data_IF_525623594870
#
_entry.id   IF_525623594870
#
_cell.length_a   1.000
_cell.length_b   1.000
_cell.length_c   1.000
_cell.angle_alpha   90.00
_cell.angle_beta   90.00
_cell.angle_gamma   90.00
#
_symmetry.space_group_name_H-M   'P 1'
#
loop_
_entity.id
_entity.type
_entity.pdbx_description
1 polymer ?
#
# COMPACT_ATOMS: atom_id res chain seq x y z
N UNK A 1 -7.75 12.35 2.77
CA UNK A 1 -7.38 11.07 2.94
C UNK A 1 -6.29 10.37 1.68
N UNK A 2 -6.00 10.99 0.76
CA UNK A 2 -4.82 10.87 -0.20
C UNK A 2 -3.44 10.80 -0.34
N UNK A 3 -3.56 11.74 0.92
CA UNK A 3 -1.77 11.74 1.05
C UNK A 3 -1.43 11.53 2.87
N UNK A 4 -1.96 10.79 3.37
CA UNK A 4 -1.46 10.51 4.83
C UNK A 4 -0.58 9.13 4.70
N UNK A 5 -0.63 8.08 3.79
CA UNK A 5 0.19 6.87 4.02
C UNK A 5 1.38 7.21 3.52
N UNK A 6 1.28 7.55 2.46
CA UNK A 6 2.95 8.14 1.15
C UNK A 6 3.83 8.84 2.44
N UNK A 7 2.95 9.94 3.24
CA UNK A 7 4.16 10.35 4.59
C UNK A 7 4.23 9.65 5.67
N UNK A 8 3.38 8.44 6.33
CA UNK A 8 3.43 7.57 7.05
C UNK A 8 4.84 6.16 6.96
N UNK A 9 4.76 5.74 5.32
CA UNK A 9 5.42 5.43 5.08
C UNK A 9 7.07 5.44 4.63
N UNK A 10 7.19 6.98 3.53
CA UNK A 10 8.31 7.61 3.93
C UNK A 10 9.60 7.73 4.62
N UNK A 11 8.51 8.13 5.34
CA UNK A 11 9.81 8.35 7.38
C UNK A 11 9.24 6.79 7.78
N UNK A 12 9.09 6.17 7.22
CA UNK A 12 9.44 4.93 7.95
C UNK A 12 10.21 3.31 7.40
N UNK A 13 10.55 4.56 6.26
CA UNK A 13 11.67 3.54 5.32
C UNK A 13 13.11 3.11 5.12
N UNK A 14 12.92 2.60 6.56
CA UNK A 14 13.91 1.66 7.70
C UNK A 14 13.25 0.31 7.03
N UNK A 15 13.93 -0.58 7.06
CA UNK A 15 13.36 -2.04 6.76
C UNK A 15 12.50 -2.59 8.28
N UNK A 16 11.28 -2.17 8.17
CA UNK A 16 10.38 -2.84 9.37
C UNK A 16 10.24 -4.09 8.53
N UNK A 17 10.68 -4.60 7.75
CA UNK A 17 10.55 -6.04 7.31
C UNK A 17 11.01 -7.55 8.72
N UNK A 18 10.62 -6.97 9.90
CA UNK A 18 10.91 -7.95 10.93
C UNK A 18 9.63 -8.74 11.46
N UNK A 19 9.03 -9.86 11.19
CA UNK A 19 7.66 -10.49 11.00
C UNK A 19 7.44 -10.49 12.55
N UNK A 20 7.87 -9.64 13.37
CA UNK A 20 7.08 -10.70 14.49
C UNK A 20 6.59 -9.13 15.83
N UNK A 21 6.39 -8.39 15.64
CA UNK A 21 5.39 -7.63 16.71
C UNK A 21 4.12 -7.89 17.18
N UNK A 22 4.44 -7.85 18.40
CA UNK A 22 3.18 -8.56 19.52
C UNK A 22 2.52 -7.75 20.21
N UNK A 23 2.74 -6.43 20.46
CA UNK A 23 1.92 -5.26 20.86
C UNK A 23 2.50 -4.21 20.24
N UNK A 24 1.61 -2.86 21.24
CA UNK A 24 1.78 -1.35 21.00
C UNK A 24 3.30 -1.12 21.26
N UNK A 25 3.92 -1.08 22.60
CA UNK A 25 5.14 -0.90 22.56
C UNK A 25 6.54 -1.24 22.01
N UNK A 26 6.31 -2.22 21.64
CA UNK A 26 6.67 -3.46 20.50
C UNK A 26 7.02 -2.27 18.73
N UNK A 27 5.92 -2.44 18.80
CA UNK A 27 5.73 -1.72 17.69
C UNK A 27 6.76 -0.20 17.21
N UNK A 28 5.73 0.64 17.90
CA UNK A 28 6.82 1.60 18.82
C UNK A 28 7.97 2.01 18.91
N UNK A 29 8.32 0.62 19.52
CA UNK A 29 10.16 -0.17 19.75
C UNK A 29 10.40 0.39 18.19
N UNK A 30 10.19 -0.84 17.54
CA UNK A 30 10.72 -0.81 15.80
C UNK A 30 10.42 0.16 15.09
N UNK A 31 9.72 1.14 15.04
CA UNK A 31 9.57 2.27 14.71
C UNK A 31 10.76 3.56 14.88
N UNK A 32 10.81 3.01 16.41
CA UNK A 32 12.30 3.63 16.75
C UNK A 32 13.46 3.54 16.54
N UNK A 33 13.59 1.83 16.40
CA UNK A 33 14.92 1.06 16.79
C UNK A 33 15.55 1.11 14.77
N UNK A 34 14.67 1.12 13.99
CA UNK A 34 15.10 1.67 12.82
C UNK A 34 15.70 3.58 12.75
N UNK A 35 15.64 4.08 13.94
CA UNK A 35 16.43 4.58 13.52
C UNK A 35 18.31 4.78 14.35
N UNK A 36 18.34 3.57 14.77
CA UNK A 36 19.69 3.30 15.27
C UNK A 36 21.01 2.92 14.20
N UNK A 37 19.92 3.06 12.83
CA UNK A 37 20.73 3.26 11.45
C UNK A 37 20.79 4.84 11.16
N UNK A 38 21.73 5.76 11.26
CA UNK A 38 22.06 6.26 10.79
C UNK A 38 21.53 7.59 10.80
N UNK A 39 20.24 8.37 11.20
CA UNK A 39 20.34 9.47 11.43
C UNK A 39 21.08 10.45 11.80
N UNK A 40 21.74 11.43 10.64
CA UNK A 40 22.58 12.12 11.32
C UNK A 40 22.47 13.08 11.35
N UNK A 41 20.96 13.91 11.26
CA UNK A 41 20.06 14.76 11.65
C UNK A 41 19.25 14.93 12.78
N UNK A 42 19.72 16.02 13.61
CA UNK A 42 19.31 15.88 15.03
C UNK A 42 17.58 16.59 14.85
N UNK A 43 17.19 17.08 13.81
CA UNK A 43 15.75 17.78 13.65
C UNK A 43 15.15 16.28 13.26
N UNK A 44 15.50 15.42 12.21
CA UNK A 44 14.81 14.38 12.17
C UNK A 44 14.35 13.59 12.91
N UNK A 45 15.37 13.33 13.45
CA UNK A 45 15.52 12.58 15.35
C UNK A 45 14.45 12.66 16.30
N UNK A 46 14.12 14.39 16.19
CA UNK A 46 13.04 15.01 17.07
C UNK A 46 11.93 15.15 16.30
N UNK A 47 11.34 15.33 15.38
CA UNK A 47 10.20 14.99 14.63
C UNK A 47 9.48 13.57 14.53
N UNK A 48 10.63 12.27 14.46
CA UNK A 48 10.21 10.71 14.93
C UNK A 48 9.80 10.85 16.08
N UNK A 49 10.49 11.15 17.22
CA UNK A 49 9.77 11.05 18.57
C UNK A 49 8.91 11.79 18.41
N UNK A 50 8.52 13.05 17.90
CA UNK A 50 7.13 13.63 17.81
C UNK A 50 6.37 13.03 17.45
N UNK A 51 6.55 12.37 15.68
CA UNK A 51 5.40 11.55 15.84
C UNK A 51 4.83 10.25 16.44
N UNK A 52 6.10 9.58 16.66
CA UNK A 52 5.68 7.80 18.04
C UNK A 52 4.71 8.83 19.03
N UNK A 53 5.05 10.23 19.67
CA UNK A 53 4.77 10.74 20.61
C UNK A 53 3.00 11.19 20.30
N UNK A 54 2.57 11.41 19.10
CA UNK A 54 1.40 11.63 18.66
C UNK A 54 0.36 10.17 18.50
N UNK A 55 1.34 9.66 17.88
CA UNK A 55 0.52 8.00 17.95
C UNK A 55 0.12 7.34 18.84
N UNK A 56 1.05 7.68 20.35
CA UNK A 56 0.38 6.87 21.30
C UNK A 56 -0.65 7.91 21.73
N UNK A 57 -0.77 9.14 21.73
CA UNK A 57 -1.94 9.63 22.38
C UNK A 57 -3.23 9.84 21.64
N UNK A 58 -2.81 8.82 20.21
CA UNK A 58 -4.04 8.86 19.49
C UNK A 58 -4.66 7.23 19.92
N UNK A 59 -3.56 6.70 20.24
CA UNK A 59 -3.86 4.76 20.58
C UNK A 59 -4.32 4.98 21.96
N UNK A 60 -4.13 5.73 22.71
CA UNK A 60 -4.47 5.48 24.47
C UNK A 60 -5.09 6.73 24.45
N UNK A 61 -6.09 7.35 23.31
CA UNK A 61 -7.48 8.17 23.48
C UNK A 61 -7.37 9.48 24.18
N UNK A 62 -6.13 10.41 24.22
CA UNK A 62 -5.68 11.66 24.96
C UNK A 62 -6.05 12.32 23.47
N UNK A 63 -5.79 11.46 21.87
CA UNK A 63 -6.17 12.79 20.67
C UNK A 63 -7.47 12.14 20.32
N UNK A 64 -8.75 12.64 20.32
CA UNK A 64 -10.00 11.88 20.09
C UNK A 64 -9.87 12.22 18.35
N UNK A 65 -10.00 10.98 17.39
CA UNK A 65 -10.22 11.36 15.76
C UNK A 65 -11.32 11.73 15.49
N UNK A 66 -11.45 12.79 14.73
CA UNK A 66 -12.39 13.17 13.77
C UNK A 66 -13.26 12.60 13.59
N UNK A 67 -14.77 12.90 13.52
CA UNK A 67 -16.16 12.87 13.43
C UNK A 67 -16.54 13.03 11.99
N UNK A 68 -16.27 13.79 11.54
CA UNK A 68 -16.63 14.44 9.78
C UNK A 68 -16.03 14.89 9.16
N UNK A 69 -16.04 14.41 8.05
CA UNK A 69 -15.48 14.39 6.69
C UNK A 69 -15.38 16.11 6.49
N UNK A 70 -16.11 16.84 6.52
CA UNK A 70 -15.76 18.22 6.46
C UNK A 70 -14.62 18.63 7.36
N UNK A 71 -14.74 18.72 8.56
CA UNK A 71 -13.99 19.13 9.37
C UNK A 71 -12.32 18.67 9.08
N UNK A 72 -12.22 17.01 8.45
CA UNK A 72 -11.29 16.23 7.83
C UNK A 72 -10.85 17.42 6.96
N UNK A 73 -11.43 17.89 5.83
CA UNK A 73 -11.00 18.37 4.97
C UNK A 73 -10.69 19.31 5.16
N UNK A 74 -11.39 20.79 5.88
CA UNK A 74 -11.11 21.95 6.52
C UNK A 74 -9.28 21.62 6.93
N UNK A 75 -9.01 20.76 8.10
CA UNK A 75 -7.69 20.68 8.62
C UNK A 75 -6.26 20.20 7.38
N UNK A 76 -6.98 19.19 6.34
CA UNK A 76 -6.30 19.31 5.46
C UNK A 76 -6.01 20.22 4.76
N UNK A 77 -6.78 20.99 4.28
CA UNK A 77 -6.12 22.42 3.42
C UNK A 77 -5.14 23.01 4.22
N UNK A 78 -5.38 23.02 5.01
CA UNK A 78 -4.13 23.75 5.67
C UNK A 78 -2.68 23.07 6.37
N UNK A 79 -2.82 22.19 6.09
CA UNK A 79 -1.28 21.42 6.30
C UNK A 79 -0.85 21.16 4.59
N UNK A 80 -0.80 22.38 3.96
CA UNK A 80 0.22 22.75 2.46
C UNK A 80 1.89 22.88 3.19
N UNK A 81 2.67 22.66 2.38
CA UNK A 81 3.80 23.67 2.67
C UNK A 81 4.69 22.93 3.73
N UNK A 82 4.51 21.52 3.70
CA UNK A 82 5.12 20.77 5.14
C UNK A 82 6.12 19.83 4.41
N UNK A 83 7.28 19.80 5.25
CA UNK A 83 7.51 18.05 4.60
C UNK A 83 7.17 16.90 5.55
N UNK A 84 7.67 15.94 4.92
CA UNK A 84 6.63 14.50 4.80
C UNK A 84 6.23 13.77 6.68
N UNK A 85 7.28 13.99 7.14
CA UNK A 85 7.48 14.02 8.67
C UNK A 85 6.63 15.02 9.45
N UNK A 86 6.20 16.39 9.18
CA UNK A 86 5.79 17.32 9.46
C UNK A 86 4.17 17.12 9.68
N UNK A 87 3.88 16.82 8.01
CA UNK A 87 2.81 16.71 7.94
C UNK A 87 2.06 15.22 8.30
N UNK A 88 3.20 14.24 8.20
CA UNK A 88 2.44 13.16 9.68
C UNK A 88 2.32 13.59 10.96
N UNK A 89 2.83 14.33 11.24
CA UNK A 89 2.71 14.56 12.97
C UNK A 89 1.42 15.40 12.82
N UNK A 90 1.31 16.37 11.83
CA UNK A 90 0.31 17.25 11.92
C UNK A 90 -1.19 16.76 11.50
N UNK A 91 -1.01 15.52 10.63
CA UNK A 91 -2.26 14.90 10.77
C UNK A 91 -2.70 14.00 11.89
N UNK A 92 -1.88 13.28 12.44
CA UNK A 92 -1.91 12.19 13.79
C UNK A 92 -2.58 13.31 14.78
N UNK A 93 -1.68 14.53 15.05
CA UNK A 93 -1.98 15.70 16.21
C UNK A 93 -2.90 15.89 15.63
N UNK A 94 -3.73 16.34 14.76
CA UNK A 94 -5.31 16.32 14.34
C UNK A 94 -6.36 16.12 13.94
N UNK A 95 -5.89 14.68 14.85
CA UNK A 95 -6.83 13.46 15.02
C UNK A 95 -7.30 13.04 14.05
N UNK A 96 -6.69 13.12 12.56
CA UNK A 96 -6.86 12.61 11.08
C UNK A 96 -6.73 10.96 10.96
N UNK A 97 -6.30 10.45 12.03
CA UNK A 97 -6.04 9.26 11.78
C UNK A 97 -6.95 7.99 12.56
N UNK A 98 -7.94 6.95 12.43
CA UNK A 98 -8.22 6.46 13.72
C UNK A 98 -7.60 5.95 14.93
N UNK A 99 -8.06 5.24 16.09
CA UNK A 99 -7.45 5.01 17.05
C UNK A 99 -6.61 4.05 16.82
N UNK A 100 -7.40 2.97 15.70
CA UNK A 100 -6.38 1.54 15.55
C UNK A 100 -5.29 1.90 14.25
N UNK A 101 -5.04 2.97 14.49
CA UNK A 101 -3.87 3.05 13.11
C UNK A 101 -2.88 1.92 13.19
N UNK A 102 -2.13 1.84 14.42
CA UNK A 102 -1.30 0.72 14.45
C UNK A 102 -1.41 -0.90 14.02
N UNK A 103 -2.78 -0.67 13.97
CA UNK A 103 -3.15 -2.34 13.31
C UNK A 103 -2.85 -1.97 11.63
N UNK A 104 -3.40 -0.55 11.47
CA UNK A 104 -3.40 -0.76 9.89
C UNK A 104 -2.04 -0.55 8.82
N UNK A 105 -0.44 -0.04 10.09
CA UNK A 105 0.56 0.33 9.84
C UNK A 105 1.24 -1.01 10.20
N UNK A 106 0.86 -1.99 10.68
CA UNK A 106 1.61 -3.16 11.14
C UNK A 106 1.53 -4.11 9.32
N UNK A 107 3.34 -4.26 9.30
CA UNK A 107 3.33 -4.73 7.76
C UNK A 107 3.00 -6.15 7.79
N UNK A 108 2.95 -6.86 8.39
CA UNK A 108 2.51 -8.19 8.73
C UNK A 108 0.65 -8.65 8.74
N UNK A 109 0.14 -7.54 8.26
CA UNK A 109 -1.29 -7.32 8.23
C UNK A 109 -1.21 -8.13 6.78
N UNK A 110 -2.04 -9.38 7.05
CA UNK A 110 -2.57 -10.37 5.41
C UNK A 110 -3.08 -9.22 4.54
N UNK A 111 -3.27 -8.49 4.55
CA UNK A 111 -3.75 -7.68 3.21
C UNK A 111 -2.71 -7.02 2.41
N UNK A 112 -1.14 -6.60 3.11
CA UNK A 112 -0.47 -6.59 2.16
C UNK A 112 0.63 -7.15 2.17
N UNK A 113 0.22 -8.98 2.42
CA UNK A 113 1.04 -10.10 1.92
C UNK A 113 0.98 -10.09 -0.29
N UNK A 114 2.72 -10.38 -0.11
CA UNK A 114 2.99 -10.43 -1.55
C UNK A 114 3.16 -11.90 -1.57
N UNK A 115 3.12 -12.39 -0.72
CA UNK A 115 3.33 -13.91 -0.89
C UNK A 115 1.90 -14.66 -0.59
N UNK A 116 0.92 -14.63 -1.53
CA UNK A 116 0.02 -15.12 -1.78
C UNK A 116 -0.33 -16.83 -2.15
N UNK A 117 -1.39 -17.72 -1.76
CA UNK A 117 -1.51 -18.74 -2.63
C UNK A 117 -2.48 -18.57 -3.57
N UNK A 118 -1.88 -18.10 -5.01
CA UNK A 118 -3.44 -18.16 -5.86
C UNK A 118 -3.50 -19.44 -6.70
N UNK A 119 -4.56 -19.98 -6.93
CA UNK A 119 -4.60 -20.83 -8.11
C UNK A 119 -4.01 -20.62 -9.58
N UNK A 120 -3.50 -21.48 -10.12
CA UNK A 120 -2.69 -21.43 -11.48
C UNK A 120 -3.47 -20.99 -12.46
N UNK A 121 -2.87 -20.03 -13.87
CA UNK A 121 -4.10 -19.49 -14.60
C UNK A 121 -4.48 -20.70 -15.00
N UNK A 122 -5.90 -20.70 -15.94
CA UNK A 122 -6.68 -20.78 -16.56
C UNK A 122 -5.81 -21.51 -17.96
N UNK A 123 -4.85 -20.22 -18.62
CA UNK A 123 -4.02 -20.29 -20.32
C UNK A 123 -2.84 -20.23 -19.82
N UNK A 124 -1.78 -20.73 -20.15
CA UNK A 124 -0.67 -20.62 -20.38
C UNK A 124 -0.73 -18.74 -20.60
N UNK A 125 0.30 -18.13 -19.76
CA UNK A 125 0.19 -16.63 -19.60
C UNK A 125 1.84 -16.28 -19.18
N UNK A 126 2.87 -17.39 -19.39
CA UNK A 126 4.04 -17.26 -19.02
C UNK A 126 4.64 -18.27 -19.53
N UNK A 127 5.72 -18.39 -20.26
CA UNK A 127 7.27 -16.98 -19.99
C UNK A 127 7.13 -16.01 -21.01
N UNK A 128 6.35 -15.90 -21.85
CA UNK A 128 5.80 -14.37 -22.95
C UNK A 128 4.95 -14.82 -24.32
N UNK A 129 4.03 -14.16 -24.24
CA UNK A 129 3.34 -14.04 -25.82
C UNK A 129 4.81 -13.84 -26.69
N UNK A 130 4.74 -13.84 -27.83
CA UNK A 130 5.87 -13.21 -28.76
C UNK A 130 6.34 -12.22 -29.20
N UNK A 131 5.31 -11.41 -28.98
CA UNK A 131 5.57 -10.22 -29.00
C UNK A 131 5.72 -9.42 -27.80
N UNK A 132 5.32 -9.84 -26.25
CA UNK A 132 5.51 -9.18 -25.00
C UNK A 132 7.17 -9.33 -24.58
N UNK A 133 7.66 -8.41 -24.04
CA UNK A 133 8.80 -8.32 -23.04
C UNK A 133 8.88 -9.40 -22.29
N UNK A 134 10.13 -10.59 -22.36
CA UNK A 134 10.14 -11.17 -21.33
C UNK A 134 9.89 -11.07 -19.81
N UNK A 135 9.75 -11.53 -18.83
CA UNK A 135 9.60 -12.20 -17.49
C UNK A 135 11.23 -12.40 -17.09
N UNK A 136 11.79 -11.23 -16.18
CA UNK A 136 12.91 -11.86 -15.39
C UNK A 136 12.71 -11.92 -14.22
N UNK A 137 11.43 -12.12 -13.20
CA UNK A 137 11.03 -12.62 -12.55
C UNK A 137 10.05 -14.21 -12.46
N UNK A 138 10.50 -15.25 -11.70
CA UNK A 138 9.76 -16.38 -11.72
C UNK A 138 8.20 -15.93 -11.97
N UNK A 139 7.47 -17.15 -12.20
CA UNK A 139 6.15 -16.91 -12.15
C UNK A 139 5.34 -17.26 -11.12
N UNK A 140 5.97 -17.59 -9.73
CA UNK A 140 4.92 -17.73 -8.82
C UNK A 140 5.35 -16.86 -7.53
N UNK A 141 6.25 -16.06 -8.24
CA UNK A 141 6.71 -14.91 -7.22
C UNK A 141 5.84 -13.62 -8.18
N UNK A 142 5.53 -13.52 -9.27
CA UNK A 142 3.99 -12.72 -9.58
C UNK A 142 2.75 -12.76 -9.70
N UNK A 143 2.56 -14.26 -9.21
CA UNK A 143 1.80 -14.79 -8.82
C UNK A 143 0.91 -14.35 -7.49
N UNK A 144 2.17 -14.59 -6.41
CA UNK A 144 2.09 -14.47 -5.08
C UNK A 144 2.29 -13.36 -4.73
N UNK A 145 2.25 -11.93 -5.64
CA UNK A 145 2.33 -10.60 -5.11
C UNK A 145 0.32 -10.43 -5.25
N UNK A 146 -0.04 -10.79 -5.41
CA UNK A 146 -1.50 -10.38 -6.09
C UNK A 146 -2.25 -11.05 -4.54
N UNK A 147 -3.08 -10.18 -4.23
CA UNK A 147 -4.38 -10.06 -3.37
C UNK A 147 -5.69 -10.86 -3.63
N UNK A 148 -6.18 -11.60 -3.60
CA UNK A 148 -7.21 -11.86 -4.20
C UNK A 148 -8.51 -11.66 -3.29
N UNK A 149 -8.91 -10.77 -2.91
CA UNK A 149 -10.14 -10.73 -1.34
C UNK A 149 -11.15 -11.78 -1.45
N UNK A 150 -11.34 -12.50 -0.39
CA UNK A 150 -12.57 -13.39 -0.36
C UNK A 150 -13.87 -13.30 -0.89
N UNK A 151 -14.11 -11.64 -1.36
CA UNK A 151 -15.73 -11.87 -1.75
C UNK A 151 -15.66 -11.26 -3.45
N UNK A 152 -14.06 -11.66 -4.13
CA UNK A 152 -13.61 -11.35 -5.28
C UNK A 152 -14.21 -12.72 -6.08
N UNK A 153 -14.93 -12.45 -7.16
CA UNK A 153 -15.84 -13.12 -8.12
C UNK A 153 -15.43 -12.45 -9.88
N UNK A 154 -15.28 -13.66 -10.58
CA UNK A 154 -15.09 -13.92 -12.08
C UNK A 154 -16.61 -13.11 -12.96
N UNK A 155 -17.79 -13.13 -11.96
CA UNK A 155 -19.09 -12.82 -12.61
C UNK A 155 -18.96 -11.13 -12.41
N UNK A 156 -18.13 -10.48 -11.71
CA UNK A 156 -18.14 -8.78 -11.95
C UNK A 156 -16.91 -8.69 -12.42
N UNK A 157 -16.58 -7.26 -13.35
CA UNK A 157 -15.66 -7.04 -13.70
C UNK A 157 -13.97 -6.64 -12.55
N UNK A 158 -13.24 -7.21 -12.68
CA UNK A 158 -12.00 -7.34 -12.26
C UNK A 158 -11.49 -5.95 -11.87
N UNK A 159 -11.23 -5.00 -11.28
CA UNK A 159 -10.55 -4.11 -11.10
C UNK A 159 -9.07 -4.52 -9.90
N UNK A 160 -8.00 -4.13 -10.89
CA UNK A 160 -6.53 -4.15 -10.35
C UNK A 160 -6.66 -2.62 -9.69
N UNK A 161 -6.10 -2.87 -8.22
CA UNK A 161 -5.98 -1.92 -7.62
C UNK A 161 -4.07 -1.98 -7.70
N UNK A 162 -3.24 -0.93 -8.48
CA UNK A 162 -1.86 -0.80 -8.17
C UNK A 162 -1.57 0.31 -7.16
N UNK A 163 -0.39 0.23 -5.74
CA UNK A 163 -0.20 0.49 -5.39
C UNK A 163 1.11 2.17 -5.78
N UNK A 164 1.35 2.95 -4.91
CA UNK A 164 2.43 4.14 -5.30
C UNK A 164 3.59 3.63 -5.13
N UNK A 165 4.57 4.32 -4.76
CA UNK A 165 6.11 4.59 -4.10
C UNK A 165 5.56 4.38 -2.82
N UNK A 166 6.60 3.23 -1.85
CA UNK A 166 6.27 3.21 -0.70
C UNK A 166 5.24 2.69 -0.01
N UNK A 167 4.43 2.16 -0.49
CA UNK A 167 3.19 1.94 -0.18
C UNK A 167 2.71 0.88 -0.38
N UNK A 168 2.45 -0.39 0.54
CA UNK A 168 1.58 -1.41 0.65
C UNK A 168 0.20 -0.94 -0.22
N UNK A 169 -0.31 -2.35 -0.91
CA UNK A 169 -1.47 -1.82 -1.83
C UNK A 169 -2.66 -2.24 -0.78
N UNK A 170 -2.83 -3.31 -0.13
CA UNK A 170 -3.72 -3.33 0.82
C UNK A 170 -3.90 -2.56 2.13
N UNK A 171 -3.36 -1.71 3.03
CA UNK A 171 -3.27 -0.66 3.45
C UNK A 171 -3.50 0.53 2.52
N UNK A 172 -2.80 0.99 1.44
CA UNK A 172 -3.41 2.34 0.43
C UNK A 172 -5.06 2.02 0.47
N UNK A 173 -5.67 0.79 -0.30
CA UNK A 173 -6.83 0.54 -1.09
C UNK A 173 -8.03 0.17 -0.06
N UNK A 174 -7.54 -0.66 1.09
CA UNK A 174 -8.98 -1.44 1.85
C UNK A 174 -10.30 -1.08 2.38
N UNK A 175 -9.25 0.52 2.62
CA UNK A 175 -10.50 1.92 2.81
C UNK A 175 -10.87 2.64 2.29
N UNK A 176 -10.57 2.60 0.97
CA UNK A 176 -10.79 3.56 0.01
C UNK A 176 -11.03 3.15 -1.15
N UNK A 177 -10.64 2.75 -2.15
CA UNK A 177 -11.02 2.64 -3.61
C UNK A 177 -11.73 1.32 -3.84
N UNK A 178 -10.87 0.50 -2.81
CA UNK A 178 -11.59 -1.06 -2.66
C UNK A 178 -12.91 -1.20 -2.65
N UNK A 179 -13.39 0.07 -1.51
CA UNK A 179 -14.85 0.09 -0.83
C UNK A 179 -15.71 0.65 -2.11
N UNK A 180 -15.03 1.51 -2.90
CA UNK A 180 -15.75 2.63 -3.95
C UNK A 180 -16.25 1.29 -4.96
N UNK A 181 -15.31 0.54 -4.85
CA UNK A 181 -15.17 0.02 -6.56
C UNK A 181 -15.94 -1.66 -6.18
N UNK A 182 -15.89 -1.36 -4.75
CA UNK A 182 -16.73 -2.91 -4.55
C UNK A 182 -18.24 -2.79 -5.10
N UNK A 183 -19.28 -3.28 -6.43
CA UNK A 183 -20.34 -2.96 -6.46
C UNK A 183 -21.15 -4.24 -7.32
N UNK A 184 -22.31 -3.84 -7.75
CA UNK A 184 -22.92 -5.15 -8.23
C UNK A 184 -21.96 -5.63 -9.69
N UNK A 185 -21.65 -4.68 -10.18
CA UNK A 185 -20.53 -4.77 -11.49
C UNK A 185 -19.10 -4.82 -11.25
N UNK A 186 -18.32 -4.83 -10.93
CA UNK A 186 -16.89 -4.25 -10.35
C UNK A 186 -16.60 -5.07 -9.29
N UNK A 187 -15.48 -5.60 -9.22
CA UNK A 187 -14.95 -6.40 -7.87
C UNK A 187 -13.26 -6.27 -8.01
N UNK A 188 -12.81 -5.59 -6.73
CA UNK A 188 -11.39 -5.01 -6.39
C UNK A 188 -10.83 -5.82 -6.29
N UNK A 189 -9.26 -6.06 -6.75
CA UNK A 189 -8.49 -6.58 -6.37
C UNK A 189 -6.92 -6.02 -6.05
N UNK A 190 -6.34 -6.37 -5.36
CA UNK A 190 -4.89 -5.30 -5.33
C UNK A 190 -3.50 -6.22 -5.70
N UNK A 191 -2.31 -5.98 -6.04
CA UNK A 191 -1.22 -6.44 -6.06
C UNK A 191 -0.15 -5.15 -4.97
N UNK A 192 0.20 -6.79 -4.44
CA UNK A 192 1.29 -6.03 -3.01
C UNK A 192 2.62 -6.25 -4.14
N UNK A 193 3.50 -5.12 -4.58
CA UNK A 193 4.73 -5.44 -4.88
C UNK A 193 5.69 -5.07 -3.95
N UNK A 194 6.36 -6.16 -4.27
CA UNK A 194 7.56 -6.59 -3.37
C UNK A 194 8.21 -4.93 -3.13
N UNK A 195 8.89 -5.25 -1.83
CA UNK A 195 10.01 -4.07 -1.32
C UNK A 195 9.03 -2.87 -1.58
N UNK A 196 7.94 -2.64 -1.76
CA UNK A 196 6.64 -1.77 -1.56
C UNK A 196 6.71 -0.73 -2.97
N UNK A 197 7.29 -0.92 -4.03
CA UNK A 197 7.70 -0.36 -5.40
C UNK A 197 8.88 0.40 -5.25
N UNK A 198 9.64 0.37 -4.31
CA UNK A 198 11.32 1.13 -4.16
C UNK A 198 12.26 -0.07 -4.90
N UNK A 199 12.08 -0.94 -6.09
CA UNK A 199 12.48 -1.66 -6.47
C UNK A 199 12.68 -1.05 -8.24
N UNK A 200 14.04 -1.29 -9.04
CA UNK A 200 13.47 -0.80 -10.47
C UNK A 200 12.18 -0.82 -10.79
N UNK A 201 11.52 0.47 -11.19
CA UNK A 201 10.52 0.15 -12.15
C UNK A 201 10.08 -0.54 -12.74
N UNK A 202 10.92 -1.07 -13.86
CA UNK A 202 10.95 -2.33 -14.78
C UNK A 202 10.29 -3.09 -13.81
N UNK A 203 10.64 -3.79 -12.75
CA UNK A 203 10.69 -5.01 -12.24
C UNK A 203 9.37 -4.77 -11.43
N UNK A 204 8.88 -3.61 -11.32
CA UNK A 204 7.63 -3.04 -10.39
C UNK A 204 6.76 -3.61 -11.54
N UNK A 205 6.76 -3.30 -12.86
CA UNK A 205 5.84 -3.46 -13.95
C UNK A 205 5.39 -5.10 -14.06
N UNK A 206 6.69 -5.95 -14.41
CA UNK A 206 6.25 -7.11 -14.35
C UNK A 206 5.21 -7.99 -13.81
N UNK A 207 5.01 -7.33 -12.09
CA UNK A 207 3.99 -7.53 -11.86
C UNK A 207 2.60 -7.60 -11.95
N UNK A 208 2.61 -5.78 -12.40
CA UNK A 208 1.52 -5.65 -12.96
C UNK A 208 0.87 -6.01 -14.48
N UNK A 209 2.01 -6.49 -15.24
CA UNK A 209 1.63 -7.02 -16.80
C UNK A 209 1.00 -8.19 -15.87
N UNK A 210 1.65 -9.25 -15.55
CA UNK A 210 1.47 -10.59 -15.19
C UNK A 210 0.03 -10.34 -14.61
N UNK A 211 -0.08 -9.54 -13.47
CA UNK A 211 -1.55 -9.35 -12.57
C UNK A 211 -2.73 -9.37 -13.98
N UNK A 212 -2.62 -8.45 -15.03
CA UNK A 212 -3.64 -8.12 -15.75
C UNK A 212 -3.78 -9.20 -16.76
N UNK A 213 -2.79 -9.91 -16.87
CA UNK A 213 -3.05 -11.46 -17.79
C UNK A 213 -3.76 -11.94 -17.44
N UNK A 214 -3.13 -12.73 -15.70
CA UNK A 214 -3.60 -13.58 -14.87
C UNK A 214 -5.26 -13.34 -14.81
N UNK A 215 -5.96 -11.62 -14.14
CA UNK A 215 -7.32 -11.39 -13.80
C UNK A 215 -7.72 -11.61 -15.43
N UNK A 216 -7.57 -11.42 -16.47
CA UNK A 216 -8.08 -11.90 -17.40
C UNK A 216 -8.38 -12.92 -18.26
N UNK A 217 -7.73 -13.75 -17.97
CA UNK A 217 -7.85 -15.01 -18.23
C UNK A 217 -8.61 -15.98 -17.16
N UNK A 218 -8.29 -15.57 -16.56
CA UNK A 218 -8.80 -16.30 -14.92
C UNK A 218 -10.66 -15.97 -14.61
N UNK A 219 -10.87 -14.54 -15.15
CA UNK A 219 -11.99 -14.25 -15.24
C UNK A 219 -13.07 -14.00 -16.61
N UNK A 220 -11.76 -14.61 -17.75
CA UNK A 220 -12.58 -14.44 -19.14
C UNK A 220 -13.17 -13.66 -19.67
N UNK A 221 -12.75 -12.07 -19.23
CA UNK A 221 -13.08 -10.94 -19.15
C UNK A 221 -12.18 -9.75 -19.10
N UNK A 222 -12.31 -8.87 -20.20
CA UNK A 222 -11.64 -7.11 -19.84
C UNK A 222 -11.80 -7.12 -18.34
N UNK A 223 -10.42 -6.33 -17.95
CA UNK A 223 -10.43 -5.68 -16.26
C UNK A 223 -10.20 -4.34 -16.69
N UNK A 224 -10.57 -3.38 -15.37
CA UNK A 224 -10.29 -2.40 -15.05
C UNK A 224 -8.88 -2.00 -14.72
N UNK A 225 -8.38 -1.27 -14.56
CA UNK A 225 -6.99 -1.23 -13.61
C UNK A 225 -6.58 0.27 -13.09
N UNK A 226 -6.83 0.64 -11.98
CA UNK A 226 -6.37 1.97 -11.21
C UNK A 226 -5.18 1.74 -10.62
N UNK A 227 -4.34 2.64 -11.00
CA UNK A 227 -2.53 3.28 -10.86
C UNK A 227 -3.00 4.08 -9.92
N UNK A 228 -2.28 4.49 -8.96
CA UNK A 228 -1.88 5.67 -7.86
C UNK A 228 -0.73 5.55 -7.94
N UNK A 229 -0.35 7.16 -8.00
CA UNK A 229 1.51 7.58 -8.19
C UNK A 229 1.83 7.08 -9.02
N UNK A 230 2.87 6.16 -8.69
CA UNK A 230 4.17 5.57 -9.72
C UNK A 230 3.67 4.48 -10.04
N UNK A 231 2.16 3.86 -9.47
CA UNK A 231 1.56 2.52 -10.29
C UNK A 231 1.17 3.33 -11.65
N UNK A 232 0.22 4.25 -11.61
CA UNK A 232 0.20 4.70 -12.84
C UNK A 232 1.35 4.63 -13.71
N UNK A 233 2.52 4.62 -13.32
CA UNK A 233 3.88 4.47 -14.39
C UNK A 233 3.97 3.11 -14.53
N UNK A 234 4.00 2.19 -13.62
CA UNK A 234 4.20 0.84 -13.60
C UNK A 234 3.41 0.33 -14.47
N UNK A 235 2.07 0.31 -14.86
CA UNK A 235 0.75 0.27 -15.31
C UNK A 235 1.00 0.72 -16.73
N UNK A 236 1.94 1.47 -16.95
CA UNK A 236 1.95 2.29 -18.55
C UNK A 236 3.20 1.60 -19.30
N UNK A 237 4.20 1.23 -18.27
CA UNK A 237 4.98 0.31 -18.91
C UNK A 237 4.75 -1.18 -19.09
N UNK A 238 3.76 -1.81 -18.13
CA UNK A 238 3.23 -2.65 -18.36
C UNK A 238 2.73 -2.87 -19.66
N UNK A 239 1.79 -1.66 -20.22
CA UNK A 239 1.04 -1.87 -20.90
C UNK A 239 1.60 -1.14 -22.23
N UNK A 240 2.91 -0.83 -22.42
CA UNK A 240 3.50 -0.59 -23.38
C UNK A 240 4.68 -2.06 -23.92
N UNK A 241 5.27 -2.34 -23.10
CA UNK A 241 6.07 -3.68 -23.37
C UNK A 241 5.43 -4.83 -22.91
#
# INVERSE_FOLDING_TARGET
MRCLYFLLSTALCSPIYRSEVKNIPEMLAQLLDATTTSYTNTTQTREIFELSSRISDITTGKITPIQTINQGLSILSTLQNKTSLQRAIAVVSAGLVPQNILTLLNPSNPINSYTNTNPPPNTPIYPKSPQDAPYDIPEPNLLAALYIPPSFTCTKTPILLVPGTADPAGTTFSFSYSKLLQTNTTTPVWINVPNVSLSDIQDNAQYIAYAINYLSTQCKRTIGVLGWSQGALDTQWALKY
#
